data_IF_159918824618
#
_entry.id   IF_159918824618
#
_cell.length_a   1.000
_cell.length_b   1.000
_cell.length_c   1.000
_cell.angle_alpha   90.00
_cell.angle_beta   90.00
_cell.angle_gamma   90.00
#
_symmetry.space_group_name_H-M   'P 1'
#
loop_
_entity.id
_entity.type
_entity.pdbx_description
1 polymer ?
#
# COMPACT_ATOMS: atom_id res chain seq x y z
N UNK A 1 -35.87 -1.25 -9.67
CA UNK A 1 -34.89 -0.58 -10.91
C UNK A 1 -33.91 0.19 -10.77
N UNK A 2 -33.92 1.55 -10.21
CA UNK A 2 -32.78 1.85 -9.93
C UNK A 2 -32.00 1.65 -8.84
N UNK A 3 -32.48 1.01 -7.48
CA UNK A 3 -31.66 0.61 -6.52
C UNK A 3 -31.13 -0.60 -6.78
N UNK A 4 -31.63 -1.74 -7.82
CA UNK A 4 -30.36 -2.76 -8.45
C UNK A 4 -29.22 -2.56 -9.16
N UNK A 5 -29.91 -0.93 -10.13
CA UNK A 5 -28.23 -1.03 -10.65
C UNK A 5 -27.42 -0.46 -9.99
N UNK A 6 -27.72 0.59 -8.78
CA UNK A 6 -26.81 0.78 -8.07
C UNK A 6 -26.22 -0.26 -7.15
N UNK A 7 -26.71 -1.12 -6.46
CA UNK A 7 -26.17 -2.43 -6.18
C UNK A 7 -25.71 -3.46 -6.76
N UNK A 8 -25.46 -3.33 -8.11
CA UNK A 8 -24.85 -4.33 -9.12
C UNK A 8 -23.52 -3.53 -9.34
N UNK A 9 -23.05 -1.96 -9.47
CA UNK A 9 -22.29 -1.19 -9.40
C UNK A 9 -21.40 -1.40 -8.39
N UNK A 10 -22.36 -1.34 -7.15
CA UNK A 10 -21.23 -1.34 -5.96
C UNK A 10 -20.60 -2.81 -5.68
N UNK A 11 -21.58 -4.04 -6.52
CA UNK A 11 -20.44 -4.89 -5.95
C UNK A 11 -19.81 -5.22 -7.09
N UNK A 12 -19.76 -4.78 -8.32
CA UNK A 12 -18.92 -4.79 -9.13
C UNK A 12 -17.52 -4.17 -8.32
N UNK A 13 -17.59 -2.73 -8.65
CA UNK A 13 -16.56 -1.87 -7.76
C UNK A 13 -15.89 -2.22 -6.29
N UNK A 14 -16.91 -3.09 -5.39
CA UNK A 14 -16.29 -3.84 -4.17
C UNK A 14 -15.13 -5.62 -4.85
N UNK A 15 -15.82 -6.07 -6.20
CA UNK A 15 -14.77 -6.91 -6.73
C UNK A 15 -13.71 -6.57 -7.19
N UNK A 16 -13.61 -5.48 -8.07
CA UNK A 16 -12.39 -5.15 -8.79
C UNK A 16 -11.22 -4.36 -7.41
N UNK A 17 -11.89 -4.12 -6.74
CA UNK A 17 -10.93 -3.37 -5.11
C UNK A 17 -10.39 -5.00 -4.72
N UNK A 18 -11.19 -5.78 -4.44
CA UNK A 18 -10.65 -7.07 -4.09
C UNK A 18 -9.88 -8.15 -5.11
N UNK A 19 -9.69 -8.07 -6.14
CA UNK A 19 -9.20 -8.49 -7.64
C UNK A 19 -7.62 -7.55 -7.60
N UNK A 20 -7.70 -6.31 -7.34
CA UNK A 20 -6.64 -5.47 -7.27
C UNK A 20 -5.56 -5.79 -6.06
N UNK A 21 -5.93 -6.30 -4.89
CA UNK A 21 -5.62 -6.07 -3.97
C UNK A 21 -4.76 -7.77 -3.76
N UNK A 22 -5.57 -8.43 -4.36
CA UNK A 22 -4.99 -9.81 -4.55
C UNK A 22 -4.08 -9.76 -5.57
N UNK A 23 -3.41 -8.81 -6.22
CA UNK A 23 -2.53 -8.85 -6.59
C UNK A 23 -0.94 -8.56 -6.09
N UNK A 24 -1.19 -7.38 -5.13
CA UNK A 24 -0.89 -6.60 -4.20
C UNK A 24 -0.07 -7.37 -3.09
N UNK A 25 -0.79 -8.30 -2.43
CA UNK A 25 -0.85 -8.94 -1.27
C UNK A 25 0.62 -10.12 -1.55
N UNK A 26 0.62 -10.86 -2.50
CA UNK A 26 1.88 -11.44 -2.65
C UNK A 26 2.89 -11.03 -2.49
N UNK A 27 3.10 -9.80 -3.64
CA UNK A 27 4.57 -9.11 -3.17
C UNK A 27 4.92 -8.50 -2.24
N UNK A 28 3.48 -7.95 -1.07
CA UNK A 28 3.91 -7.63 0.53
C UNK A 28 4.02 -9.14 1.37
N UNK A 29 3.70 -10.09 0.86
CA UNK A 29 4.25 -11.65 1.79
C UNK A 29 5.15 -12.17 1.18
N UNK A 30 6.14 -11.69 -0.02
CA UNK A 30 7.67 -12.21 -0.33
C UNK A 30 8.50 -11.05 0.19
N UNK A 31 8.00 -9.61 0.23
CA UNK A 31 8.99 -8.67 1.04
C UNK A 31 9.29 -9.15 2.47
N UNK A 32 8.21 -9.22 3.10
CA UNK A 32 8.24 -9.88 4.61
C UNK A 32 8.95 -10.77 4.72
N UNK A 33 8.33 -12.23 4.38
CA UNK A 33 9.34 -13.18 4.50
C UNK A 33 10.90 -13.05 3.79
N UNK A 34 11.03 -12.17 2.49
CA UNK A 34 13.02 -11.64 2.52
C UNK A 34 13.37 -11.00 4.13
N UNK A 35 12.62 -10.20 4.61
CA UNK A 35 12.62 -9.01 5.59
C UNK A 35 13.09 -10.20 6.63
N UNK A 36 12.02 -11.05 7.00
CA UNK A 36 12.61 -12.17 8.22
C UNK A 36 13.37 -12.49 8.05
N UNK A 37 13.60 -12.80 6.45
CA UNK A 37 15.27 -14.27 6.49
C UNK A 37 16.77 -13.31 5.87
N UNK A 38 16.60 -12.21 6.05
CA UNK A 38 17.98 -11.54 6.44
C UNK A 38 18.45 -11.49 7.60
N UNK A 39 17.37 -11.04 8.61
CA UNK A 39 18.19 -11.52 10.29
C UNK A 39 18.46 -12.58 10.83
N UNK A 40 18.51 -13.66 9.92
CA UNK A 40 19.52 -15.02 10.27
C UNK A 40 20.74 -15.07 8.91
N UNK A 41 21.04 -13.83 8.70
CA UNK A 41 22.24 -14.05 7.60
C UNK A 41 23.23 -13.39 8.98
N UNK A 42 24.60 -13.88 8.02
CA UNK A 42 25.54 -13.55 9.35
C UNK A 42 26.21 -11.66 8.88
N UNK A 43 25.82 -11.05 7.80
CA UNK A 43 25.94 -9.71 7.39
C UNK A 43 25.06 -8.72 8.51
N UNK A 44 23.90 -9.56 9.07
CA UNK A 44 22.87 -8.50 9.73
C UNK A 44 23.63 -8.22 11.03
N UNK A 45 24.54 -8.95 11.42
CA UNK A 45 25.25 -9.08 12.94
C UNK A 45 25.96 -8.05 12.86
N UNK A 46 26.76 -7.72 11.40
CA UNK A 46 27.14 -6.26 11.72
C UNK A 46 26.37 -5.00 11.19
N UNK A 47 25.45 -4.82 10.85
CA UNK A 47 24.65 -3.58 10.47
C UNK A 47 24.48 -2.72 12.27
N UNK A 48 24.74 -1.91 11.58
CA UNK A 48 24.79 0.02 12.59
C UNK A 48 23.28 -0.04 13.60
N UNK A 49 23.55 0.61 14.03
CA UNK A 49 22.02 0.45 15.12
C UNK A 49 21.05 1.21 13.92
N UNK A 50 21.52 2.36 13.50
CA UNK A 50 20.74 2.84 12.40
C UNK A 50 20.11 1.65 11.15
N UNK A 51 20.89 1.39 10.67
CA UNK A 51 20.20 0.18 9.57
C UNK A 51 19.50 -0.90 10.40
N UNK A 52 19.86 -1.25 11.51
CA UNK A 52 18.70 -2.10 12.32
C UNK A 52 17.41 -1.36 12.61
N UNK A 53 17.24 0.01 12.96
CA UNK A 53 16.26 0.14 12.82
C UNK A 53 15.25 0.73 11.63
N UNK A 54 16.02 0.92 10.73
CA UNK A 54 15.68 1.08 9.32
C UNK A 54 14.87 0.04 8.48
N UNK A 55 15.57 -1.53 8.82
CA UNK A 55 15.28 -2.85 9.20
C UNK A 55 14.04 -2.92 9.64
N UNK A 56 13.53 -2.34 10.95
CA UNK A 56 12.53 -3.03 11.74
C UNK A 56 11.39 -1.94 11.55
N UNK A 57 11.80 -1.10 11.20
CA UNK A 57 11.02 -0.29 10.60
C UNK A 57 10.04 -0.96 9.08
N UNK A 58 10.91 -1.16 8.27
CA UNK A 58 10.45 -1.81 7.05
C UNK A 58 10.10 -2.98 7.66
N UNK A 59 10.34 -3.81 8.64
CA UNK A 59 9.54 -5.47 8.55
C UNK A 59 8.14 -4.91 9.04
N UNK A 60 8.45 -3.86 10.55
CA UNK A 60 6.64 -3.32 10.55
C UNK A 60 6.02 -2.68 9.88
N UNK A 61 6.29 -1.96 8.81
CA UNK A 61 5.20 -1.22 7.96
C UNK A 61 4.48 -2.26 6.47
N UNK A 62 6.05 -3.33 6.18
CA UNK A 62 5.26 -4.58 5.84
C UNK A 62 4.15 -5.71 6.35
N UNK A 63 4.56 -5.56 7.56
CA UNK A 63 3.45 -6.37 8.39
C UNK A 63 2.25 -5.46 8.71
N UNK A 64 2.02 -3.74 8.34
CA UNK A 64 0.76 -3.25 8.79
C UNK A 64 -0.15 -3.34 7.14
N UNK A 65 0.82 -3.53 6.28
CA UNK A 65 0.86 -2.99 4.60
C UNK A 65 0.06 -4.42 4.32
N UNK A 66 0.46 -5.81 4.90
CA UNK A 66 -0.47 -6.91 4.96
C UNK A 66 -1.65 -6.86 6.05
N UNK A 67 -1.82 -6.26 7.32
CA UNK A 67 -2.51 -6.54 8.07
C UNK A 67 -3.73 -5.51 7.07
N UNK A 68 -3.98 -4.44 6.65
CA UNK A 68 -4.46 -3.39 5.89
C UNK A 68 -4.85 -3.41 4.63
N UNK A 69 -4.14 -4.22 3.89
CA UNK A 69 -4.85 -5.24 2.49
C UNK A 69 -5.69 -5.98 2.39
N UNK A 70 -5.26 -6.78 3.64
CA UNK A 70 -6.41 -8.03 3.76
C UNK A 70 -7.71 -7.97 4.82
N UNK A 71 -7.46 -6.60 5.31
CA UNK A 71 -9.11 -6.13 5.76
C UNK A 71 -9.72 -5.92 4.89
N UNK A 72 -10.37 -5.73 3.68
CA UNK A 72 -11.04 -5.54 2.80
C UNK A 72 -11.76 -7.12 2.64
N UNK A 73 -10.92 -7.65 2.58
CA UNK A 73 -11.58 -9.17 2.51
C UNK A 73 -12.23 -10.04 4.08
N UNK A 74 -11.44 -9.50 4.58
CA UNK A 74 -11.84 -10.10 5.90
C UNK A 74 -13.26 -9.52 6.46
N UNK A 75 -13.54 -8.25 6.02
CA UNK A 75 -14.73 -7.61 6.19
C UNK A 75 -15.68 -7.98 5.46
N UNK A 76 -15.97 -8.02 4.19
CA UNK A 76 -16.49 -9.13 3.40
C UNK A 76 -17.21 -9.89 3.64
N UNK A 77 -16.32 -11.03 4.03
CA UNK A 77 -16.46 -11.94 4.95
C UNK A 77 -17.39 -12.10 5.89
N UNK A 78 -17.02 -11.20 7.22
CA UNK A 78 -18.13 -11.11 8.28
C UNK A 78 -18.99 -10.39 8.33
N UNK A 79 -19.54 -9.31 7.57
CA UNK A 79 -20.44 -8.81 6.75
C UNK A 79 -21.58 -8.92 5.69
N UNK A 80 -21.15 -9.93 4.97
CA UNK A 80 -21.82 -10.52 4.15
C UNK A 80 -23.56 -9.84 3.99
N UNK A 81 -24.00 -9.77 4.94
CA UNK A 81 -25.40 -9.97 5.41
C UNK A 81 -26.23 -8.71 5.70
N UNK A 82 -25.40 -7.72 6.19
CA UNK A 82 -25.61 -6.29 6.53
C UNK A 82 -26.04 -5.16 5.72
N UNK A 83 -26.35 -5.52 4.48
CA UNK A 83 -26.44 -4.46 3.30
C UNK A 83 -26.00 -2.97 3.23
N UNK A 84 -24.85 -2.85 3.86
CA UNK A 84 -24.30 -1.57 4.02
C UNK A 84 -23.09 -1.43 2.82
N UNK A 85 -22.93 -1.83 1.84
CA UNK A 85 -21.97 -1.80 1.01
C UNK A 85 -21.05 -0.91 0.53
N UNK A 86 -21.97 0.61 0.44
CA UNK A 86 -20.99 1.87 0.53
C UNK A 86 -20.18 2.14 1.34
N UNK A 87 -20.31 1.95 3.01
CA UNK A 87 -19.34 1.55 3.97
C UNK A 87 -18.68 1.02 3.72
N UNK A 88 -18.90 -0.23 2.84
CA UNK A 88 -17.79 -1.23 3.03
C UNK A 88 -16.64 -0.98 2.01
N UNK A 89 -17.49 -0.46 0.80
CA UNK A 89 -16.41 0.19 0.00
C UNK A 89 -15.61 1.44 0.04
N UNK A 90 -16.10 2.16 0.73
CA UNK A 90 -14.90 3.58 1.40
C UNK A 90 -14.03 3.41 2.46
N UNK A 91 -14.50 2.30 3.31
CA UNK A 91 -13.63 1.69 3.96
C UNK A 91 -12.51 1.17 3.47
N UNK A 92 -12.88 -0.01 2.25
CA UNK A 92 -12.24 -0.94 1.70
C UNK A 92 -11.30 -0.01 1.24
N UNK A 93 -11.35 0.95 0.06
CA UNK A 93 -10.47 2.26 -0.11
C UNK A 93 -9.60 2.57 0.40
N UNK A 94 -10.17 3.15 2.07
CA UNK A 94 -9.24 3.74 2.24
C UNK A 94 -8.08 2.81 3.05
N UNK A 95 -8.68 1.90 3.38
CA UNK A 95 -7.65 0.65 4.17
C UNK A 95 -6.58 0.23 2.90
N UNK A 96 -6.96 0.21 1.70
CA UNK A 96 -5.89 0.07 0.70
C UNK A 96 -4.81 1.09 0.48
N UNK A 97 -5.30 2.21 0.27
CA UNK A 97 -4.65 3.40 0.13
C UNK A 97 -3.59 3.15 1.30
N UNK A 98 -4.15 2.93 2.50
CA UNK A 98 -3.19 2.90 3.79
C UNK A 98 -2.12 1.97 3.72
N UNK A 99 -2.72 0.47 3.20
CA UNK A 99 -1.74 -0.64 2.98
C UNK A 99 -0.88 0.10 2.03
N UNK A 100 -1.07 0.16 1.16
CA UNK A 100 -0.01 1.14 -0.28
C UNK A 100 0.94 1.67 0.45
N UNK A 101 0.35 2.60 1.14
CA UNK A 101 1.64 3.44 1.46
C UNK A 101 2.56 3.07 2.68
N UNK A 102 1.82 2.15 3.53
CA UNK A 102 2.69 1.13 4.04
C UNK A 102 3.94 0.51 3.53
N UNK A 103 3.35 -0.34 2.66
CA UNK A 103 3.93 -1.10 1.82
C UNK A 103 4.83 0.23 0.73
N UNK A 104 5.06 1.27 0.47
CA UNK A 104 5.70 2.24 -0.20
C UNK A 104 7.05 2.66 1.02
N UNK A 105 6.54 2.51 2.05
CA UNK A 105 7.54 2.90 3.36
C UNK A 105 8.49 1.58 3.48
N UNK A 106 7.82 0.77 3.81
CA UNK A 106 8.32 -0.82 3.35
C UNK A 106 9.78 -1.01 2.53
N UNK A 107 9.27 -0.82 1.35
CA UNK A 107 9.91 -0.87 0.59
C UNK A 107 11.20 -0.07 0.03
N UNK A 108 11.15 1.36 0.57
CA UNK A 108 11.99 2.64 0.75
C UNK A 108 12.95 1.96 1.64
N UNK A 109 12.28 1.72 3.01
CA UNK A 109 13.07 1.08 4.03
C UNK A 109 14.63 -0.30 2.96
N UNK A 110 13.52 -1.23 2.69
CA UNK A 110 14.17 -2.02 1.75
C UNK A 110 15.48 -1.62 0.91
N UNK A 111 15.17 -0.57 0.35
CA UNK A 111 16.34 -0.24 -0.54
C UNK A 111 17.03 0.69 -0.44
N UNK A 112 17.31 1.83 1.46
CA UNK A 112 17.82 1.72 2.12
C UNK A 112 18.85 1.38 2.78
N UNK A 113 18.64 0.21 3.59
CA UNK A 113 19.76 -1.11 3.73
C UNK A 113 20.27 -1.52 2.46
N UNK A 114 19.74 -1.79 1.56
CA UNK A 114 20.70 -2.62 0.21
C UNK A 114 21.87 -1.71 0.02
N UNK A 115 21.43 -0.22 -0.67
CA UNK A 115 22.32 0.99 -0.96
C UNK A 115 23.17 1.80 0.01
N UNK A 116 22.86 1.10 1.25
CA UNK A 116 23.81 2.14 2.21
C UNK A 116 24.77 0.59 2.46
N UNK A 117 24.52 -1.08 2.52
CA UNK A 117 25.72 -1.79 2.56
C UNK A 117 26.39 -1.70 0.90
N UNK A 118 26.04 -1.36 -0.28
CA UNK A 118 26.38 -1.69 -1.55
C UNK A 118 27.29 -0.38 -1.84
N UNK A 119 26.89 0.65 -1.49
CA UNK A 119 27.71 1.98 -1.92
C UNK A 119 27.83 2.81 -0.17
N UNK A 120 27.25 3.72 0.06
CA UNK A 120 27.36 4.92 0.99
C UNK A 120 25.76 5.38 1.58
N UNK A 121 25.60 6.11 2.88
CA UNK A 121 24.84 6.37 3.04
C UNK A 121 23.99 7.67 2.27
N UNK A 122 24.82 8.23 1.96
CA UNK A 122 24.90 9.34 0.92
C UNK A 122 23.67 9.13 -0.58
N UNK A 123 24.50 8.21 -0.77
CA UNK A 123 23.35 7.24 -1.98
C UNK A 123 22.50 6.73 -1.95
N UNK A 124 22.15 5.34 -0.58
CA UNK A 124 21.12 4.98 0.39
C UNK A 124 19.78 5.91 0.39
N UNK A 125 20.23 7.26 1.02
CA UNK A 125 19.29 8.43 1.18
C UNK A 125 18.58 9.14 -0.47
N UNK A 126 19.57 9.26 -1.05
CA UNK A 126 19.32 9.58 -2.32
C UNK A 126 18.49 8.69 -3.25
N UNK A 127 18.68 7.54 -3.46
CA UNK A 127 18.06 6.65 -3.84
C UNK A 127 16.46 6.39 -3.20
N UNK A 128 16.68 5.97 -2.03
CA UNK A 128 15.37 6.22 -0.77
C UNK A 128 14.02 7.07 -1.12
N UNK A 129 14.72 8.18 -1.03
CA UNK A 129 14.06 9.66 -1.20
C UNK A 129 13.35 9.88 -2.81
N UNK A 130 14.59 9.78 -4.02
CA UNK A 130 13.97 9.26 -5.19
C UNK A 130 12.96 8.35 -5.52
N UNK A 131 13.35 7.19 -4.84
CA UNK A 131 12.32 5.95 -4.96
C UNK A 131 10.70 6.45 -4.03
N UNK A 132 10.83 6.77 -2.98
CA UNK A 132 9.44 7.51 -2.17
C UNK A 132 8.76 8.56 -2.99
N UNK A 133 9.44 9.36 -3.69
CA UNK A 133 9.09 10.79 -4.22
C UNK A 133 8.52 10.10 -5.41
N UNK A 134 8.84 9.33 -6.05
CA UNK A 134 8.37 8.39 -7.17
C UNK A 134 7.39 7.80 -7.01
N UNK A 135 6.89 6.67 -6.30
CA UNK A 135 6.07 6.32 -5.50
C UNK A 135 4.66 7.38 -5.62
N UNK A 136 4.88 8.24 -4.26
CA UNK A 136 4.26 9.34 -4.05
C UNK A 136 3.56 10.21 -5.25
N UNK A 137 4.27 10.12 -6.17
CA UNK A 137 4.10 11.08 -7.20
C UNK A 137 3.19 10.00 -7.98
N UNK A 138 3.45 8.36 -8.32
CA UNK A 138 2.66 7.98 -9.22
C UNK A 138 1.30 7.63 -8.99
N UNK A 139 1.48 7.50 -7.87
CA UNK A 139 0.60 6.73 -6.73
C UNK A 139 -1.05 7.42 -6.38
N UNK A 140 -0.47 8.64 -5.89
CA UNK A 140 -1.28 9.70 -5.22
C UNK A 140 -1.16 10.51 -5.57
N UNK A 141 -0.39 11.26 -6.31
CA UNK A 141 -0.74 12.86 -6.98
C UNK A 141 -1.40 12.58 -7.95
N UNK A 142 -0.58 11.74 -8.69
CA UNK A 142 -1.86 11.37 -10.51
C UNK A 142 -3.28 11.35 -9.71
N UNK A 143 -3.55 10.39 -9.18
CA UNK A 143 -5.20 10.02 -9.00
C UNK A 143 -5.52 11.41 -8.34
N UNK A 144 -4.59 12.27 -7.18
CA UNK A 144 -5.35 13.44 -6.93
C UNK A 144 -5.81 14.31 -7.68
N UNK A 145 -4.76 14.36 -8.35
CA UNK A 145 -4.76 15.61 -9.67
C UNK A 145 -6.64 15.40 -10.61
N UNK A 146 -6.70 14.18 -11.35
CA UNK A 146 -7.40 13.72 -11.76
C UNK A 146 -8.79 13.83 -11.13
N UNK A 147 -9.11 13.75 -9.67
CA UNK A 147 -10.18 13.74 -9.12
C UNK A 147 -10.34 15.45 -9.02
N UNK A 148 -9.82 16.02 -9.04
CA UNK A 148 -9.49 17.97 -8.86
C UNK A 148 -10.37 18.42 -10.49
N UNK A 149 -9.82 17.57 -11.75
CA UNK A 149 -10.18 18.25 -12.70
C UNK A 149 -11.42 17.63 -13.08
N UNK A 150 -12.35 16.51 -13.05
CA UNK A 150 -13.45 15.86 -12.89
C UNK A 150 -14.43 16.82 -11.83
N UNK A 151 -13.76 17.33 -11.02
CA UNK A 151 -15.01 18.11 -10.05
C UNK A 151 -15.17 19.54 -10.59
N UNK A 152 -14.23 19.87 -11.27
CA UNK A 152 -14.35 21.60 -12.10
C UNK A 152 -15.24 21.08 -13.29
N UNK A 153 -15.18 20.38 -13.69
CA UNK A 153 -15.75 20.41 -15.53
C UNK A 153 -17.59 20.25 -15.17
N UNK A 154 -17.65 19.63 -14.08
CA UNK A 154 -19.10 19.26 -13.40
C UNK A 154 -19.94 20.90 -13.34
N UNK A 155 -19.30 21.77 -12.78
CA UNK A 155 -19.57 22.77 -12.22
C UNK A 155 -19.89 24.11 -13.48
N UNK A 156 -19.45 24.16 -15.13
CA UNK A 156 -19.39 24.54 -15.99
C UNK A 156 -20.81 24.72 -17.37
N UNK A 157 -21.73 23.18 -16.73
CA UNK A 157 -22.87 23.16 -17.53
C UNK A 157 -23.71 23.21 -16.76
N UNK A 158 -24.13 23.78 -16.05
CA UNK A 158 -25.51 24.28 -15.53
C UNK A 158 -26.17 25.71 -15.29
#
# INVERSE_FOLDING_TARGET
>A
MIEDQDNSRLDRELHELIEELRALIPGAEVLFGFLLAIRFTAEFKQLDTVLESVYYGALVATAVALVLLLAPSTFHRIRFREGDKEALLKKGNREAIGGSFALALALTGALYIISELLFSRGVAIAVSVAFFAFAAWRWWLVALARKADDGEGGASTA
#
